data_IF_834098454032
#
_entry.id   IF_834098454032
#
_cell.length_a   1.000
_cell.length_b   1.000
_cell.length_c   1.000
_cell.angle_alpha   90.00
_cell.angle_beta   90.00
_cell.angle_gamma   90.00
#
_symmetry.space_group_name_H-M   'P 1'
#
loop_
_entity.id
_entity.type
_entity.pdbx_description
1 polymer ?
#
# COMPACT_ATOMS: atom_id res chain seq x y z
N UNK A 1 0.35 16.66 33.26
CA UNK A 1 -0.37 15.95 31.75
C UNK A 1 1.12 15.72 30.71
N UNK A 2 1.34 14.41 30.53
CA UNK A 2 2.62 13.77 29.73
C UNK A 2 1.98 14.51 28.43
N UNK A 3 2.57 15.05 27.75
CA UNK A 3 2.88 15.54 26.67
C UNK A 3 3.19 14.65 25.53
N UNK A 4 2.26 13.89 24.40
CA UNK A 4 2.64 12.71 23.54
C UNK A 4 3.16 13.64 22.53
N UNK A 5 4.19 13.57 22.55
CA UNK A 5 5.61 13.67 21.21
C UNK A 5 5.42 12.66 20.39
N UNK A 6 5.40 13.30 19.35
CA UNK A 6 4.95 12.54 17.71
C UNK A 6 6.81 12.43 17.65
N UNK A 7 7.82 11.43 17.34
CA UNK A 7 8.64 11.12 16.57
C UNK A 7 8.71 11.26 15.39
N UNK A 8 8.90 12.50 14.46
CA UNK A 8 8.76 12.79 13.44
C UNK A 8 9.24 11.94 12.04
N UNK A 9 10.79 11.70 12.78
CA UNK A 9 11.69 10.85 11.71
C UNK A 9 11.12 9.15 11.71
N UNK A 10 10.43 8.60 12.52
CA UNK A 10 10.18 7.42 12.82
C UNK A 10 9.05 7.15 11.93
N UNK A 11 7.82 8.23 12.55
CA UNK A 11 6.85 8.26 11.40
C UNK A 11 6.76 8.34 10.16
N UNK A 12 7.65 9.23 9.62
CA UNK A 12 7.64 9.64 8.27
C UNK A 12 8.83 8.42 7.51
N UNK A 13 9.58 7.22 8.70
CA UNK A 13 10.40 6.45 7.70
C UNK A 13 8.80 5.38 8.09
N UNK A 14 8.03 5.28 8.66
CA UNK A 14 6.87 4.12 8.69
C UNK A 14 5.68 4.35 7.55
N UNK A 15 5.93 6.00 7.00
CA UNK A 15 4.90 6.23 5.98
C UNK A 15 5.86 6.17 4.81
N UNK A 16 6.82 5.88 4.67
CA UNK A 16 8.03 5.42 3.65
C UNK A 16 8.08 3.72 3.19
N UNK A 17 7.87 3.42 4.39
CA UNK A 17 7.44 1.57 4.45
C UNK A 17 6.34 1.39 3.79
N UNK A 18 5.14 1.83 4.25
CA UNK A 18 4.32 1.14 3.79
C UNK A 18 4.29 1.76 2.46
N UNK A 19 4.79 3.13 1.88
CA UNK A 19 4.60 3.26 0.22
C UNK A 19 5.23 2.18 -0.35
N UNK A 20 6.50 1.91 0.01
CA UNK A 20 7.44 0.46 -0.85
C UNK A 20 6.56 -0.87 -0.42
N UNK A 21 6.59 -0.93 0.52
CA UNK A 21 5.08 -2.73 0.69
C UNK A 21 4.32 -2.16 -0.67
N UNK A 22 3.60 -0.98 -0.60
CA UNK A 22 2.07 -0.95 -1.32
C UNK A 22 2.50 -0.75 -2.69
N UNK A 23 4.16 -0.19 -3.40
CA UNK A 23 4.39 -0.72 -5.01
C UNK A 23 4.48 -1.75 -4.81
N UNK A 24 5.23 -2.26 -3.95
CA UNK A 24 5.94 -4.00 -4.56
C UNK A 24 4.57 -4.66 -4.38
N UNK A 25 3.59 -4.57 -3.76
CA UNK A 25 2.21 -5.25 -3.78
C UNK A 25 1.09 -4.83 -5.03
N UNK A 26 1.67 -3.46 -5.67
CA UNK A 26 0.78 -3.50 -6.78
C UNK A 26 1.67 -4.10 -7.63
N UNK A 27 2.85 -4.28 -8.41
CA UNK A 27 3.75 -5.07 -8.86
C UNK A 27 2.96 -6.18 -9.02
N UNK A 28 2.97 -7.09 -7.93
CA UNK A 28 2.67 -8.33 -7.85
C UNK A 28 0.87 -8.61 -8.54
N UNK A 29 0.47 -7.54 -8.01
CA UNK A 29 -1.17 -7.55 -8.36
C UNK A 29 -1.09 -6.99 -10.07
N UNK A 30 -0.09 -6.57 -10.55
CA UNK A 30 0.08 -6.68 -11.88
C UNK A 30 0.55 -7.57 -12.81
N UNK A 31 1.53 -8.37 -12.35
CA UNK A 31 2.24 -9.76 -12.72
C UNK A 31 0.88 -10.58 -12.68
N UNK A 32 -0.02 -11.14 -11.56
CA UNK A 32 -0.69 -11.33 -11.54
C UNK A 32 -1.73 -11.04 -12.48
N UNK A 33 -2.12 -10.40 -12.75
CA UNK A 33 -3.04 -9.83 -14.26
C UNK A 33 -2.54 -10.24 -15.68
N UNK A 34 -1.28 -9.93 -15.48
CA UNK A 34 -0.53 -10.39 -16.93
C UNK A 34 -0.68 -12.10 -17.15
N UNK A 35 0.08 -12.97 -16.09
CA UNK A 35 -0.47 -14.45 -15.60
C UNK A 35 -1.76 -14.76 -15.88
N UNK A 36 -2.66 -14.24 -15.54
CA UNK A 36 -4.45 -14.69 -15.94
C UNK A 36 -4.49 -14.18 -17.29
N UNK A 37 -4.11 -13.28 -17.91
CA UNK A 37 -4.18 -12.66 -19.60
C UNK A 37 -3.91 -13.96 -20.16
N UNK A 38 -2.52 -14.34 -19.83
CA UNK A 38 -1.42 -15.56 -20.36
C UNK A 38 -2.50 -16.85 -20.38
N UNK A 39 -2.74 -16.97 -19.14
CA UNK A 39 -3.48 -18.43 -18.47
C UNK A 39 -4.84 -18.42 -19.51
N UNK A 40 -5.67 -17.37 -19.82
CA UNK A 40 -6.79 -17.19 -20.00
C UNK A 40 -6.29 -17.81 -21.72
N UNK A 41 -6.11 -17.18 -22.19
CA UNK A 41 -5.50 -16.71 -23.60
C UNK A 41 -4.75 -18.81 -24.30
N UNK A 42 -4.04 -19.58 -23.21
CA UNK A 42 -3.64 -20.29 -23.34
C UNK A 42 -4.48 -21.56 -22.83
N UNK A 43 -5.45 -21.49 -22.13
CA UNK A 43 -6.45 -22.47 -21.82
C UNK A 43 -7.03 -23.20 -23.05
N UNK A 44 -6.94 -22.46 -23.60
CA UNK A 44 -7.31 -23.07 -25.35
C UNK A 44 -7.05 -24.38 -26.14
N UNK A 45 -5.63 -24.26 -25.47
CA UNK A 45 -4.64 -25.51 -25.78
C UNK A 45 -4.50 -26.65 -24.87
N UNK A 46 -5.15 -26.93 -23.42
CA UNK A 46 -4.91 -27.84 -22.51
C UNK A 46 -6.02 -27.47 -21.26
N UNK A 47 -7.04 -28.03 -21.52
CA UNK A 47 -8.51 -27.56 -20.54
C UNK A 47 -8.19 -27.63 -19.14
N UNK A 48 -7.60 -29.00 -18.52
CA UNK A 48 -7.52 -29.02 -17.56
C UNK A 48 -6.32 -29.05 -16.51
N UNK A 49 -5.34 -28.17 -16.26
CA UNK A 49 -4.63 -27.85 -15.39
C UNK A 49 -4.58 -25.62 -15.32
N UNK A 50 -4.54 -25.66 -16.39
CA UNK A 50 -5.08 -23.70 -16.79
C UNK A 50 -6.34 -23.20 -15.24
N UNK A 51 -7.26 -23.76 -15.42
CA UNK A 51 -8.38 -23.72 -15.25
C UNK A 51 -8.39 -23.32 -13.19
N UNK A 52 -7.62 -24.33 -12.58
CA UNK A 52 -7.95 -23.82 -11.17
C UNK A 52 -6.36 -23.02 -10.84
N UNK A 53 -5.60 -22.45 -11.65
CA UNK A 53 -4.24 -22.17 -11.64
C UNK A 53 -5.47 -20.33 -11.52
N UNK A 54 -6.08 -20.41 -12.84
CA UNK A 54 -6.91 -19.16 -13.11
C UNK A 54 -8.40 -18.78 -11.80
N UNK A 55 -8.20 -19.58 -10.94
CA UNK A 55 -9.63 -19.63 -10.33
C UNK A 55 -8.58 -18.94 -9.04
N UNK A 56 -7.49 -19.39 -8.90
CA UNK A 56 -6.57 -19.57 -7.68
C UNK A 56 -6.12 -17.99 -7.57
N UNK A 57 -5.91 -17.46 -8.85
CA UNK A 57 -4.98 -16.27 -9.18
C UNK A 57 -6.29 -15.52 -8.70
N UNK A 58 -7.31 -15.66 -9.63
CA UNK A 58 -8.49 -14.52 -9.69
C UNK A 58 -9.15 -14.76 -8.11
N UNK A 59 -8.87 -15.44 -7.05
CA UNK A 59 -9.61 -15.75 -5.60
C UNK A 59 -8.26 -14.52 -4.58
N UNK A 60 -6.92 -14.71 -5.22
CA UNK A 60 -6.04 -14.17 -4.25
C UNK A 60 -5.49 -12.48 -4.79
N UNK A 61 -6.18 -11.99 -5.55
CA UNK A 61 -5.57 -11.19 -6.41
C UNK A 61 -6.26 -9.97 -5.86
N UNK A 62 -7.71 -10.05 -5.62
CA UNK A 62 -8.26 -8.72 -4.92
C UNK A 62 -7.93 -8.47 -3.47
N UNK A 63 -7.70 -9.23 -2.78
CA UNK A 63 -6.63 -9.34 -1.59
C UNK A 63 -5.81 -8.80 -1.36
N UNK A 64 -4.12 -8.62 -2.18
CA UNK A 64 -3.50 -8.43 -2.80
C UNK A 64 -3.51 -6.82 -3.23
N UNK A 65 -4.52 -7.02 -4.34
CA UNK A 65 -4.67 -5.49 -4.18
C UNK A 65 -5.51 -4.74 -3.17
N UNK A 66 -6.43 -4.98 -2.46
CA UNK A 66 -6.67 -4.53 -1.45
C UNK A 66 -5.64 -3.84 0.09
N UNK A 67 -4.65 -4.84 -0.06
CA UNK A 67 -3.71 -4.59 1.04
C UNK A 67 -3.12 -3.41 0.67
N UNK A 68 -2.30 -3.56 -0.79
CA UNK A 68 -1.64 -2.72 -1.72
C UNK A 68 -2.15 -1.25 -1.40
N UNK A 69 -3.45 -0.91 -1.75
CA UNK A 69 -4.51 0.34 -1.96
C UNK A 69 -4.23 0.45 -0.56
N UNK A 70 -4.17 -0.05 0.93
CA UNK A 70 -4.64 0.16 2.61
C UNK A 70 -3.11 0.93 2.62
N UNK A 71 -1.61 -0.08 1.94
CA UNK A 71 -0.75 0.77 2.28
C UNK A 71 -0.46 1.91 1.72
N UNK A 72 -0.82 2.33 0.66
CA UNK A 72 -0.53 3.66 -0.14
C UNK A 72 -1.65 4.67 0.55
N UNK A 73 -2.47 4.25 1.11
CA UNK A 73 -3.70 5.06 2.07
C UNK A 73 -2.55 5.26 3.69
N UNK A 74 -2.40 4.61 4.05
CA UNK A 74 -1.23 4.93 4.91
C UNK A 74 -0.10 5.37 5.01
N UNK A 75 0.40 5.11 4.07
CA UNK A 75 1.91 6.17 3.62
C UNK A 75 1.39 7.82 3.45
N UNK A 76 0.00 8.16 2.99
CA UNK A 76 -0.47 9.53 2.46
C UNK A 76 -1.12 9.80 3.98
N UNK A 77 -1.53 8.87 4.59
CA UNK A 77 -2.36 9.50 6.22
C UNK A 77 -0.68 9.75 7.26
N UNK A 78 -0.07 9.06 7.12
CA UNK A 78 1.22 9.16 8.18
C UNK A 78 2.15 10.80 7.59
N UNK A 79 2.08 10.82 6.38
CA UNK A 79 2.68 11.89 5.95
C UNK A 79 1.73 12.90 6.49
N UNK A 80 0.35 13.02 5.84
CA UNK A 80 -0.33 14.58 6.75
C UNK A 80 -0.24 14.56 7.97
N UNK A 81 -0.22 13.49 8.70
CA UNK A 81 -0.31 13.75 9.90
C UNK A 81 0.79 14.32 10.22
N UNK A 82 2.18 13.67 10.39
CA UNK A 82 3.55 14.69 10.23
C UNK A 82 3.25 15.95 9.49
N UNK A 83 2.51 16.72 8.78
CA UNK A 83 2.71 17.95 8.31
C UNK A 83 2.16 18.73 9.11
N UNK A 84 0.95 18.09 9.54
CA UNK A 84 -0.32 18.77 10.69
C UNK A 84 0.90 18.57 11.44
N UNK A 85 1.09 18.05 12.53
CA UNK A 85 1.77 18.02 13.28
C UNK A 85 3.36 19.00 13.39
N UNK A 86 3.88 19.50 12.65
CA UNK A 86 4.78 20.23 12.16
C UNK A 86 4.41 21.50 11.84
N UNK A 87 3.11 21.39 11.22
CA UNK A 87 2.54 23.06 11.26
C UNK A 87 1.60 23.47 12.35
N UNK A 88 1.01 22.07 13.33
CA UNK A 88 0.81 22.66 14.77
C UNK A 88 1.73 23.07 15.33
N UNK A 89 2.89 22.74 15.40
CA UNK A 89 4.03 23.15 16.39
C UNK A 89 4.04 24.34 15.69
N UNK A 90 4.68 24.45 14.24
CA UNK A 90 4.69 26.27 13.86
C UNK A 90 3.52 27.36 14.03
N UNK A 91 2.65 26.83 14.29
CA UNK A 91 1.60 27.70 14.94
C UNK A 91 1.48 28.04 16.10
N UNK A 92 1.88 27.09 17.30
CA UNK A 92 2.10 27.38 18.59
C UNK A 92 3.65 28.25 18.48
N UNK A 93 4.64 27.75 18.01
CA UNK A 93 5.73 28.14 18.53
C UNK A 93 5.82 30.27 18.14
N UNK A 94 4.57 30.40 17.23
CA UNK A 94 4.62 32.23 16.95
C UNK A 94 3.93 32.33 18.09
N UNK A 95 3.32 31.79 18.85
CA UNK A 95 2.42 33.00 19.79
C UNK A 95 3.46 33.25 21.27
N UNK A 96 4.76 32.83 21.38
CA UNK A 96 5.67 33.39 22.31
C UNK A 96 6.21 34.68 21.47
N UNK A 97 6.20 35.59 20.88
CA UNK A 97 6.63 36.97 20.83
C UNK A 97 6.03 38.42 21.88
#
# INVERSE_FOLDING_TARGET
>A
MDEVYMDIPAVRQMAQNFGQIGEVLQAVNAALEALLTILKTTAFIGLVGGFALIQFIQMIKPHIKRIADKCQELNKDLIASVNAYERGDQRGATRFY
#
